data_IF_091743667367
#
_entry.id   IF_091743667367
#
_cell.length_a   1.000
_cell.length_b   1.000
_cell.length_c   1.000
_cell.angle_alpha   90.00
_cell.angle_beta   90.00
_cell.angle_gamma   90.00
#
_symmetry.space_group_name_H-M   'P 1'
#
loop_
_entity.id
_entity.type
_entity.pdbx_description
1 polymer ?
#
# COMPACT_ATOMS: atom_id res chain seq x y z
N UNK A 1 68.20 -33.13 -39.20
CA UNK A 1 67.85 -34.44 -39.44
C UNK A 1 66.58 -34.76 -38.47
N UNK A 2 65.60 -34.77 -39.22
CA UNK A 2 64.57 -35.29 -39.46
C UNK A 2 63.66 -35.92 -38.11
N UNK A 3 62.65 -35.06 -38.37
CA UNK A 3 61.23 -35.85 -38.65
C UNK A 3 60.64 -36.23 -37.41
N UNK A 4 59.49 -35.52 -37.03
CA UNK A 4 57.85 -35.76 -37.35
C UNK A 4 57.46 -37.04 -36.22
N UNK A 5 56.32 -36.42 -35.81
CA UNK A 5 54.79 -36.34 -36.34
C UNK A 5 54.18 -35.73 -35.28
N UNK A 6 52.93 -35.03 -35.32
CA UNK A 6 51.76 -35.46 -34.55
C UNK A 6 50.89 -36.33 -35.13
N UNK A 7 49.69 -36.79 -34.64
CA UNK A 7 48.71 -36.46 -34.25
C UNK A 7 47.59 -35.59 -33.13
N UNK A 8 47.01 -34.54 -33.80
CA UNK A 8 45.47 -34.56 -32.49
C UNK A 8 44.58 -35.54 -32.43
N UNK A 9 44.22 -35.92 -30.93
CA UNK A 9 42.81 -36.07 -30.87
C UNK A 9 41.91 -35.97 -30.01
N UNK A 10 41.19 -35.07 -30.14
CA UNK A 10 39.46 -35.32 -29.91
C UNK A 10 39.39 -34.59 -27.95
N UNK A 11 39.35 -33.33 -27.99
CA UNK A 11 38.42 -33.11 -26.76
C UNK A 11 36.91 -31.98 -27.28
N UNK A 12 36.07 -32.85 -27.93
CA UNK A 12 34.85 -32.20 -28.56
C UNK A 12 33.67 -32.62 -27.71
N UNK A 13 33.84 -33.81 -27.00
CA UNK A 13 32.50 -34.73 -26.25
C UNK A 13 32.02 -33.86 -25.20
N UNK A 14 32.53 -33.40 -24.54
CA UNK A 14 32.58 -32.83 -22.82
C UNK A 14 31.49 -31.54 -23.22
N UNK A 15 32.14 -31.16 -24.02
CA UNK A 15 30.92 -29.52 -24.29
C UNK A 15 29.35 -29.63 -24.83
N UNK A 16 29.24 -30.73 -25.17
CA UNK A 16 27.77 -31.27 -25.66
C UNK A 16 26.92 -31.51 -24.40
N UNK A 17 27.80 -32.52 -24.07
CA UNK A 17 26.68 -33.07 -22.36
C UNK A 17 26.58 -31.98 -21.71
N UNK A 18 27.24 -31.34 -20.92
CA UNK A 18 27.09 -30.44 -19.89
C UNK A 18 25.32 -29.21 -20.38
N UNK A 19 25.53 -29.23 -21.63
CA UNK A 19 24.33 -27.72 -22.17
C UNK A 19 23.64 -28.55 -22.28
N UNK A 20 23.34 -30.25 -22.81
CA UNK A 20 22.19 -30.84 -22.65
C UNK A 20 21.29 -31.42 -21.31
N UNK A 21 22.56 -31.45 -20.31
CA UNK A 21 21.90 -31.65 -18.80
C UNK A 21 21.44 -30.72 -18.80
N UNK A 22 21.73 -29.49 -18.80
CA UNK A 22 21.38 -27.94 -17.96
C UNK A 22 19.92 -27.53 -18.53
N UNK A 23 19.83 -27.86 -20.11
CA UNK A 23 18.63 -27.60 -20.63
C UNK A 23 17.07 -28.48 -20.13
N UNK A 24 18.26 -29.55 -19.99
CA UNK A 24 16.59 -31.03 -19.47
C UNK A 24 16.35 -30.63 -18.14
N UNK A 25 17.21 -30.22 -16.91
CA UNK A 25 17.12 -29.49 -15.54
C UNK A 25 16.78 -28.66 -15.66
N UNK A 26 16.47 -27.48 -16.47
CA UNK A 26 15.70 -26.56 -16.46
C UNK A 26 14.52 -26.83 -16.55
N UNK A 27 14.56 -27.90 -18.35
CA UNK A 27 12.82 -27.80 -18.42
C UNK A 27 12.35 -28.88 -17.46
N UNK A 28 12.81 -29.54 -16.63
CA UNK A 28 12.47 -30.52 -15.66
C UNK A 28 11.96 -29.65 -14.83
N UNK A 29 12.39 -28.41 -14.15
CA UNK A 29 12.03 -27.88 -13.22
C UNK A 29 10.85 -26.94 -13.76
N UNK A 30 10.75 -26.15 -14.64
CA UNK A 30 9.64 -25.66 -15.62
C UNK A 30 8.15 -26.92 -15.71
N UNK A 31 8.95 -28.26 -16.15
CA UNK A 31 7.55 -28.80 -15.62
C UNK A 31 6.99 -29.09 -14.07
N UNK A 32 7.96 -29.29 -13.40
CA UNK A 32 7.37 -29.33 -12.20
C UNK A 32 7.20 -28.05 -11.48
N UNK A 33 7.53 -27.19 -11.74
CA UNK A 33 6.85 -25.68 -11.63
C UNK A 33 5.07 -25.49 -12.38
N UNK A 34 5.40 -26.09 -13.48
CA UNK A 34 3.77 -26.18 -14.14
C UNK A 34 2.96 -26.91 -13.43
N UNK A 35 3.19 -28.12 -13.18
CA UNK A 35 2.60 -29.55 -12.74
C UNK A 35 1.98 -29.09 -11.43
N UNK A 36 2.67 -27.79 -10.49
CA UNK A 36 2.30 -27.42 -8.91
C UNK A 36 1.41 -26.74 -9.20
N UNK A 37 1.52 -25.80 -10.26
CA UNK A 37 0.42 -24.83 -10.48
C UNK A 37 -1.56 -25.21 -11.06
N UNK A 38 -1.24 -26.29 -10.34
CA UNK A 38 -2.81 -26.84 -10.23
C UNK A 38 -3.54 -25.92 -9.53
N UNK A 39 -4.70 -25.16 -10.33
CA UNK A 39 -4.99 -23.74 -9.68
C UNK A 39 -5.93 -24.70 -7.60
N UNK A 40 -6.21 -23.69 -7.31
CA UNK A 40 -6.25 -23.25 -5.58
C UNK A 40 -8.05 -24.45 -5.62
N UNK A 41 -8.06 -25.28 -6.47
CA UNK A 41 -9.52 -25.72 -6.70
C UNK A 41 -10.59 -26.10 -5.27
N UNK A 42 -10.34 -25.67 -4.20
CA UNK A 42 -10.52 -26.80 -3.20
C UNK A 42 -10.64 -25.86 -1.96
N UNK A 43 -9.56 -24.46 -1.99
CA UNK A 43 -10.11 -23.61 -1.03
C UNK A 43 -11.73 -22.99 -1.37
N UNK A 44 -13.02 -23.05 0.01
CA UNK A 44 -14.00 -22.48 -0.16
C UNK A 44 -13.43 -21.16 -0.54
N UNK A 45 -12.99 -20.23 -0.25
CA UNK A 45 -12.60 -18.51 -0.85
C UNK A 45 -12.41 -18.86 -1.93
N UNK A 46 -11.67 -19.32 -2.79
CA UNK A 46 -11.41 -19.83 -3.66
C UNK A 46 -11.23 -19.17 -4.85
N UNK A 47 -12.99 -18.62 -5.11
CA UNK A 47 -13.14 -18.11 -5.89
C UNK A 47 -12.91 -16.13 -5.57
N UNK A 48 -12.87 -16.17 -4.58
CA UNK A 48 -12.50 -14.86 -3.80
C UNK A 48 -10.21 -14.98 -4.76
N UNK A 49 -9.97 -15.47 -4.31
CA UNK A 49 -8.53 -15.35 -5.27
C UNK A 49 -8.25 -15.67 -6.15
N UNK A 50 -9.30 -16.48 -7.25
CA UNK A 50 -9.09 -16.52 -8.33
C UNK A 50 -8.73 -15.44 -9.52
N UNK A 51 -8.90 -14.22 -9.29
CA UNK A 51 -8.06 -13.01 -10.01
C UNK A 51 -6.87 -12.80 -9.89
N UNK A 52 -6.38 -13.52 -9.12
CA UNK A 52 -4.73 -13.91 -8.30
C UNK A 52 -3.93 -15.09 -8.94
N UNK A 53 -4.45 -15.71 -9.57
CA UNK A 53 -4.37 -17.23 -10.65
C UNK A 53 -3.65 -16.96 -11.63
N UNK A 54 -3.72 -15.95 -12.40
CA UNK A 54 -2.56 -15.47 -13.41
C UNK A 54 -1.25 -14.80 -12.94
N UNK A 55 -1.77 -14.45 -12.25
CA UNK A 55 -0.38 -13.63 -11.67
C UNK A 55 0.05 -14.46 -10.16
N UNK A 56 -0.01 -15.21 -10.07
CA UNK A 56 0.25 -16.46 -9.59
C UNK A 56 1.37 -17.52 -9.78
N UNK A 57 0.59 -17.99 -11.19
CA UNK A 57 1.72 -18.50 -11.96
C UNK A 57 2.90 -17.44 -12.20
N UNK A 58 2.80 -16.02 -12.42
CA UNK A 58 4.15 -14.92 -13.14
C UNK A 58 5.12 -14.92 -11.69
N UNK A 59 4.30 -15.32 -10.45
CA UNK A 59 5.47 -14.77 -9.17
C UNK A 59 6.27 -16.93 -8.74
N UNK A 60 5.21 -18.20 -9.75
CA UNK A 60 5.78 -19.19 -9.53
C UNK A 60 6.80 -19.40 -10.65
N UNK A 61 6.63 -18.94 -11.69
CA UNK A 61 7.95 -18.55 -12.73
C UNK A 61 9.36 -17.90 -12.26
N UNK A 62 8.90 -16.94 -11.67
CA UNK A 62 10.46 -16.15 -11.09
C UNK A 62 11.67 -17.04 -10.39
N UNK A 63 12.45 -17.10 -10.66
CA UNK A 63 13.36 -17.41 -10.40
C UNK A 63 13.31 -19.08 -9.64
N UNK A 64 13.13 -19.98 -11.22
CA UNK A 64 12.97 -21.50 -10.68
C UNK A 64 14.19 -21.96 -10.69
N UNK A 65 14.39 -22.96 -9.84
CA UNK A 65 15.36 -23.96 -8.86
C UNK A 65 15.02 -25.28 -9.06
N UNK A 66 15.79 -26.04 -9.75
CA UNK A 66 15.28 -27.66 -9.23
C UNK A 66 15.07 -28.24 -8.23
N UNK A 67 15.57 -27.77 -7.19
CA UNK A 67 15.92 -28.33 -6.05
C UNK A 67 14.94 -27.27 -4.52
N UNK A 68 14.21 -26.32 -5.47
CA UNK A 68 13.24 -25.93 -4.61
C UNK A 68 11.56 -26.06 -4.37
N UNK A 69 11.56 -26.23 -3.05
CA UNK A 69 9.95 -26.82 -2.76
C UNK A 69 9.34 -25.89 -2.49
N UNK A 70 9.37 -24.51 -2.22
CA UNK A 70 8.80 -23.14 -1.88
C UNK A 70 8.75 -22.24 -3.10
N UNK A 71 7.86 -21.53 -3.38
CA UNK A 71 7.61 -20.66 -4.37
C UNK A 71 7.50 -19.84 -3.88
N UNK A 72 7.43 -18.19 -4.89
CA UNK A 72 6.71 -17.18 -3.94
C UNK A 72 5.24 -17.16 -3.91
N UNK A 73 4.86 -17.46 -5.00
CA UNK A 73 2.93 -17.88 -4.78
C UNK A 73 2.79 -18.48 -3.88
N UNK A 74 3.53 -19.60 -3.26
CA UNK A 74 2.96 -20.43 -1.99
C UNK A 74 2.94 -19.55 -0.93
N UNK A 75 4.23 -18.89 -0.52
CA UNK A 75 4.58 -17.89 0.57
C UNK A 75 3.16 -16.97 0.69
N UNK A 76 3.28 -16.17 -0.36
CA UNK A 76 1.96 -14.96 -0.60
C UNK A 76 0.76 -15.97 -0.36
N UNK A 77 0.61 -17.20 -0.70
CA UNK A 77 -1.12 -17.59 -0.55
C UNK A 77 -0.84 -17.79 0.77
N UNK A 78 0.06 -18.48 1.35
CA UNK A 78 -0.32 -19.14 2.76
C UNK A 78 -0.17 -17.36 3.76
N UNK A 79 0.39 -16.21 3.38
CA UNK A 79 0.27 -15.45 4.13
C UNK A 79 -0.74 -14.53 3.96
N UNK A 80 -1.67 -14.68 2.85
CA UNK A 80 -3.17 -13.83 2.39
C UNK A 80 -3.84 -14.75 3.28
N UNK A 81 -3.99 -15.67 3.60
CA UNK A 81 -4.92 -17.33 4.50
C UNK A 81 -4.47 -16.88 5.51
N UNK A 82 -3.39 -16.45 6.13
CA UNK A 82 -2.88 -16.00 7.33
C UNK A 82 -3.29 -14.78 7.66
N UNK A 83 -3.04 -13.43 6.84
CA UNK A 83 -3.93 -12.20 7.12
C UNK A 83 -5.30 -12.25 7.74
N UNK A 84 -6.35 -13.00 6.77
CA UNK A 84 -7.35 -13.17 6.93
C UNK A 84 -7.78 -14.36 8.50
N UNK A 85 -6.95 -14.78 9.06
CA UNK A 85 -6.97 -15.58 10.27
C UNK A 85 -6.46 -14.91 11.42
N UNK A 86 -7.14 -14.25 12.52
CA UNK A 86 -6.84 -13.10 13.73
C UNK A 86 -5.72 -14.06 14.86
N UNK A 87 -5.72 -15.77 14.31
CA UNK A 87 -4.89 -16.18 15.41
C UNK A 87 -3.42 -16.37 14.90
N UNK A 88 -3.56 -16.66 13.23
CA UNK A 88 -2.00 -16.73 13.29
C UNK A 88 -1.01 -15.35 13.00
N UNK A 89 -0.55 -15.44 13.59
CA UNK A 89 0.69 -14.45 14.53
C UNK A 89 2.22 -14.42 14.34
N UNK A 90 2.31 -15.66 13.70
CA UNK A 90 4.01 -16.23 13.87
C UNK A 90 4.01 -17.50 12.62
N UNK A 91 5.47 -17.67 12.37
CA UNK A 91 5.82 -18.38 11.23
C UNK A 91 5.35 -20.09 11.80
N UNK A 92 5.56 -19.94 13.19
CA UNK A 92 5.07 -21.38 13.89
C UNK A 92 3.69 -21.84 13.55
N UNK A 93 2.78 -20.45 13.59
CA UNK A 93 1.37 -20.91 13.81
C UNK A 93 1.18 -20.93 11.65
N UNK A 94 1.86 -20.47 10.93
CA UNK A 94 1.69 -20.69 9.79
C UNK A 94 2.05 -22.24 9.51
N UNK A 95 3.08 -22.73 10.17
CA UNK A 95 4.09 -24.20 9.64
C UNK A 95 2.51 -24.99 10.04
N UNK A 96 1.92 -24.15 11.16
CA UNK A 96 0.97 -25.26 11.65
C UNK A 96 -0.32 -25.34 10.29
N UNK A 97 -0.55 -24.27 10.21
CA UNK A 97 -2.02 -24.06 9.43
C UNK A 97 -1.45 -24.68 8.07
N UNK A 98 -0.45 -24.46 7.51
CA UNK A 98 -0.09 -25.52 5.84
C UNK A 98 -0.09 -26.87 6.28
N UNK A 99 -0.73 -27.67 7.57
CA UNK A 99 -0.73 -28.73 7.47
C UNK A 99 -2.35 -28.98 7.66
N UNK A 100 -3.26 -28.34 7.59
CA UNK A 100 -4.48 -27.93 7.50
C UNK A 100 -4.92 -28.99 6.18
N UNK A 101 -5.76 -29.79 6.27
CA UNK A 101 -5.84 -30.86 4.41
C UNK A 101 -6.24 -29.66 4.24
N UNK A 102 -6.92 -28.88 3.89
CA UNK A 102 -7.44 -27.52 3.36
C UNK A 102 -6.78 -26.89 2.14
N UNK A 103 -6.08 -26.61 3.52
CA UNK A 103 -4.32 -25.78 2.89
C UNK A 103 -3.79 -26.28 2.07
N UNK A 104 -3.38 -27.75 2.77
CA UNK A 104 -2.60 -27.99 2.09
C UNK A 104 -2.54 -28.61 0.67
N UNK A 105 -4.27 -28.94 0.37
CA UNK A 105 -4.20 -29.22 -0.87
C UNK A 105 -4.65 -28.33 -1.96
N UNK A 106 -4.55 -27.12 -1.33
CA UNK A 106 -4.80 -25.46 -2.25
C UNK A 106 -3.23 -25.34 -2.60
N UNK A 107 -2.40 -25.47 -1.67
CA UNK A 107 -0.46 -24.64 -1.92
C UNK A 107 -0.23 -25.74 -2.58
N UNK A 108 -0.87 -27.12 -2.80
CA UNK A 108 -0.44 -28.62 -3.24
C UNK A 108 1.29 -28.82 -2.78
N UNK A 109 1.37 -28.57 -1.38
CA UNK A 109 2.61 -28.72 -0.88
C UNK A 109 1.98 -29.67 0.31
N UNK A 110 3.04 -30.87 0.84
CA UNK A 110 2.70 -31.51 2.10
C UNK A 110 2.81 -30.62 3.19
N UNK A 111 3.56 -30.12 3.37
CA UNK A 111 4.20 -28.91 4.63
C UNK A 111 5.07 -28.03 4.21
N UNK A 112 4.47 -26.60 4.63
CA UNK A 112 5.53 -25.70 5.09
C UNK A 112 6.24 -25.59 6.23
N UNK A 113 7.66 -26.28 5.80
CA UNK A 113 9.03 -25.61 7.23
C UNK A 113 9.16 -24.31 7.41
N UNK A 114 8.95 -23.72 9.09
CA UNK A 114 9.02 -22.60 9.18
C UNK A 114 10.29 -22.14 8.67
N UNK A 115 10.96 -22.64 8.85
CA UNK A 115 12.57 -22.29 8.34
C UNK A 115 12.81 -22.13 6.90
N UNK A 116 11.76 -22.87 6.22
CA UNK A 116 11.55 -22.99 4.63
C UNK A 116 11.05 -21.53 4.51
N UNK A 117 10.22 -21.14 5.15
CA UNK A 117 9.26 -19.72 4.92
C UNK A 117 10.14 -18.39 5.32
N UNK A 118 10.75 -18.83 6.11
CA UNK A 118 11.62 -17.67 6.99
C UNK A 118 12.94 -16.88 5.59
N UNK A 119 13.43 -18.34 5.54
CA UNK A 119 14.36 -18.05 4.32
C UNK A 119 13.83 -17.41 3.07
N UNK A 120 12.48 -18.20 2.52
CA UNK A 120 12.15 -17.24 1.41
C UNK A 120 11.51 -16.36 1.31
N UNK A 121 10.77 -16.00 2.73
CA UNK A 121 10.49 -14.49 2.89
C UNK A 121 12.16 -13.00 2.89
N UNK A 122 13.38 -13.75 3.34
CA UNK A 122 14.26 -13.15 2.57
C UNK A 122 14.85 -12.99 1.68
N UNK A 123 14.68 -13.74 0.35
CA UNK A 123 15.39 -14.43 -0.56
C UNK A 123 14.39 -13.07 -1.65
N UNK A 124 12.87 -13.79 -1.39
CA UNK A 124 12.28 -12.98 -2.38
C UNK A 124 11.94 -11.63 -2.68
N UNK A 125 11.62 -11.04 -3.82
CA UNK A 125 11.52 -9.72 -3.66
C UNK A 125 10.00 -8.93 -3.64
N UNK A 126 9.82 -8.60 -2.59
CA UNK A 126 8.41 -7.77 -2.28
C UNK A 126 7.75 -7.15 -3.83
N UNK A 127 8.70 -6.19 -4.45
CA UNK A 127 8.16 -5.29 -5.31
C UNK A 127 7.70 -6.08 -6.76
N UNK A 128 7.67 -7.33 -6.83
CA UNK A 128 6.83 -8.03 -7.50
C UNK A 128 5.42 -8.25 -7.14
N UNK A 129 5.20 -7.83 -5.88
CA UNK A 129 4.13 -7.96 -5.59
C UNK A 129 3.50 -6.35 -5.83
N UNK A 130 3.84 -5.63 -6.67
CA UNK A 130 3.08 -4.20 -6.89
C UNK A 130 2.29 -4.01 -7.88
N UNK A 131 2.90 -5.29 -9.16
CA UNK A 131 2.12 -4.87 -10.50
C UNK A 131 0.58 -5.64 -9.84
N UNK A 132 0.51 -6.74 -9.04
CA UNK A 132 -0.75 -7.65 -8.45
C UNK A 132 -1.81 -6.43 -7.48
N UNK A 133 -0.85 -5.59 -6.68
CA UNK A 133 -1.46 -4.37 -6.14
C UNK A 133 -2.19 -3.24 -7.42
N UNK A 134 -1.35 -2.83 -7.91
CA UNK A 134 -2.26 -2.10 -9.37
C UNK A 134 -3.18 -2.75 -9.76
N UNK A 135 -2.95 -4.24 -10.41
CA UNK A 135 -4.29 -4.63 -10.96
C UNK A 135 -5.49 -4.99 -10.11
N UNK A 136 -5.30 -5.09 -9.13
CA UNK A 136 -6.80 -5.19 -8.13
C UNK A 136 -7.18 -3.70 -8.03
N UNK A 137 -5.90 -3.25 -7.65
CA UNK A 137 -6.49 -1.47 -6.94
C UNK A 137 -7.33 -0.83 -8.48
N UNK A 138 -7.19 -1.13 -9.93
CA UNK A 138 -7.83 -0.41 -10.66
C UNK A 138 -9.20 -1.40 -11.32
N UNK A 139 -9.39 -2.90 -10.78
CA UNK A 139 -10.27 -3.38 -10.44
C UNK A 139 -11.66 -2.92 -9.33
N UNK A 140 -11.11 -1.77 -8.47
CA UNK A 140 -11.99 -1.48 -7.54
C UNK A 140 -13.28 -0.17 -8.39
N UNK A 141 -14.73 -0.57 -7.89
CA UNK A 141 -15.60 0.66 -7.70
C UNK A 141 -14.94 1.48 -7.33
N UNK A 142 -15.35 3.23 -7.81
CA UNK A 142 -15.31 4.32 -7.83
C UNK A 142 -16.23 5.04 -6.63
N UNK A 143 -16.17 5.57 -6.11
CA UNK A 143 -17.22 6.05 -5.51
C UNK A 143 -17.60 7.04 -5.46
N UNK A 144 -19.00 7.39 -5.22
CA UNK A 144 -19.64 9.09 -5.23
C UNK A 144 -19.77 9.64 -4.07
N UNK A 145 -18.77 10.72 -4.30
CA UNK A 145 -18.89 12.07 -3.55
C UNK A 145 -20.35 12.95 -3.31
N UNK A 146 -20.57 13.37 -1.84
CA UNK A 146 -21.98 13.69 -1.79
C UNK A 146 -21.31 14.85 -1.99
N UNK A 147 -21.01 15.55 -2.49
CA UNK A 147 -20.85 17.23 -3.24
C UNK A 147 -20.54 16.55 -4.60
N UNK A 148 -21.59 17.68 -5.74
CA UNK A 148 -21.48 16.81 -6.87
C UNK A 148 -20.11 17.67 -7.58
N UNK A 149 -19.88 19.49 -7.05
CA UNK A 149 -19.08 20.00 -7.54
C UNK A 149 -17.40 19.63 -7.04
N UNK A 150 -18.06 18.53 -6.09
CA UNK A 150 -16.33 17.89 -5.45
C UNK A 150 -16.01 16.52 -6.65
N UNK A 151 -17.38 15.62 -7.11
CA UNK A 151 -16.95 14.49 -7.53
C UNK A 151 -15.77 14.79 -8.68
N UNK A 152 -16.05 15.64 -9.52
CA UNK A 152 -15.37 15.54 -10.71
C UNK A 152 -13.29 15.33 -10.28
N UNK A 153 -12.80 15.79 -9.25
CA UNK A 153 -11.90 15.83 -8.08
C UNK A 153 -11.41 14.75 -7.25
N UNK A 154 -12.45 14.07 -6.87
CA UNK A 154 -12.82 13.04 -5.44
C UNK A 154 -12.26 11.83 -6.45
N UNK A 155 -12.05 11.24 -7.33
CA UNK A 155 -11.08 9.83 -7.78
C UNK A 155 -9.82 10.60 -8.00
N UNK A 156 -9.43 11.68 -8.23
CA UNK A 156 -7.77 11.94 -8.08
C UNK A 156 -7.67 12.11 -7.17
N UNK A 157 -7.92 12.08 -6.13
CA UNK A 157 -7.44 12.65 -4.75
C UNK A 157 -6.60 11.33 -4.45
N UNK A 158 -5.50 11.76 -4.00
CA UNK A 158 -4.31 10.71 -3.23
C UNK A 158 -3.73 11.05 -2.28
N UNK A 159 -4.21 10.65 -0.94
CA UNK A 159 -3.91 10.99 0.37
C UNK A 159 -2.56 9.77 0.76
N UNK A 160 -1.49 10.98 1.48
CA UNK A 160 -0.20 10.41 1.40
C UNK A 160 0.55 10.64 3.26
N UNK A 161 0.67 9.38 3.56
CA UNK A 161 0.63 9.59 5.34
C UNK A 161 2.24 8.53 5.89
N UNK A 162 2.90 8.39 7.09
CA UNK A 162 3.40 7.49 7.15
C UNK A 162 2.93 7.15 8.59
N UNK A 163 2.75 5.58 8.83
CA UNK A 163 2.54 5.15 10.08
C UNK A 163 3.42 4.35 10.67
N UNK A 164 3.94 4.32 11.71
CA UNK A 164 5.27 3.42 12.53
C UNK A 164 4.20 2.35 13.06
N UNK A 165 5.01 1.00 12.81
CA UNK A 165 4.43 -0.22 13.43
C UNK A 165 6.03 -0.65 14.42
N UNK A 166 5.80 -1.28 15.55
CA UNK A 166 6.52 -1.64 16.38
C UNK A 166 7.15 -3.45 15.79
N UNK A 167 8.27 -2.93 15.96
CA UNK A 167 9.44 -4.52 15.87
C UNK A 167 10.19 -5.16 16.90
N UNK A 168 10.41 -6.30 17.02
CA UNK A 168 11.18 -6.86 17.76
C UNK A 168 12.77 -5.48 18.16
N UNK A 169 13.18 -5.97 19.10
CA UNK A 169 14.31 -5.19 19.24
C UNK A 169 15.83 -5.50 18.19
N UNK A 170 15.58 -7.00 18.05
CA UNK A 170 16.55 -7.77 17.43
C UNK A 170 16.63 -7.53 15.52
N UNK A 171 15.61 -6.41 15.22
CA UNK A 171 15.54 -6.06 13.86
C UNK A 171 16.13 -4.30 13.80
N UNK A 172 17.42 -5.28 14.10
CA UNK A 172 18.37 -3.80 13.73
C UNK A 172 18.48 -3.30 12.52
N UNK A 173 17.70 -3.05 11.67
CA UNK A 173 17.28 -2.25 10.15
C UNK A 173 16.55 -1.26 10.82
N UNK A 174 15.42 -1.31 11.81
CA UNK A 174 15.04 -0.54 12.20
C UNK A 174 14.83 0.76 12.54
N UNK A 175 14.25 1.50 12.41
CA UNK A 175 14.35 3.08 13.79
C UNK A 175 14.23 2.46 15.12
N UNK A 176 14.96 3.39 15.94
CA UNK A 176 14.99 3.51 17.13
C UNK A 176 13.97 4.45 17.19
N UNK A 177 13.13 4.15 18.61
CA UNK A 177 11.91 4.63 19.24
C UNK A 177 12.44 5.77 19.92
N UNK A 178 12.08 6.89 19.33
CA UNK A 178 12.42 8.14 20.08
C UNK A 178 12.05 8.49 21.38
N UNK A 179 13.21 8.96 22.27
CA UNK A 179 13.04 8.39 23.99
C UNK A 179 11.82 8.66 24.79
N UNK A 180 10.61 8.83 24.52
CA UNK A 180 9.85 9.12 25.80
C UNK A 180 9.05 7.51 25.87
N UNK A 181 9.27 7.16 24.94
CA UNK A 181 8.66 5.53 25.80
C UNK A 181 9.50 5.17 26.94
N UNK A 182 8.68 4.13 27.89
CA UNK A 182 9.26 3.95 29.24
C UNK A 182 10.32 2.32 28.62
N UNK A 183 9.96 1.94 27.40
CA UNK A 183 10.64 0.74 27.13
C UNK A 183 11.38 0.71 25.51
N UNK A 184 12.62 1.15 25.23
CA UNK A 184 13.53 1.21 24.14
C UNK A 184 12.25 0.13 22.95
N UNK A 185 12.25 0.37 22.26
CA UNK A 185 11.45 -0.36 20.98
C UNK A 185 12.43 0.35 19.91
N UNK A 186 11.76 -1.13 18.66
CA UNK A 186 12.10 -0.28 16.81
C UNK A 186 10.50 -0.48 16.29
N UNK A 187 11.07 0.41 15.56
CA UNK A 187 9.77 0.57 14.81
C UNK A 187 9.96 0.32 13.00
N UNK A 188 9.22 0.20 12.20
CA UNK A 188 9.37 0.31 11.06
C UNK A 188 8.25 1.63 10.33
N UNK A 189 8.20 2.62 9.28
CA UNK A 189 7.71 2.91 8.94
C UNK A 189 6.71 2.58 7.33
N UNK A 190 5.48 2.32 7.71
CA UNK A 190 4.32 1.70 6.45
C UNK A 190 4.25 3.63 5.77
N UNK A 191 4.99 4.10 4.99
CA UNK A 191 4.57 5.04 3.80
C UNK A 191 3.32 4.61 3.19
N UNK A 192 2.43 5.47 3.05
CA UNK A 192 1.24 4.46 1.86
C UNK A 192 0.28 5.66 1.26
N UNK A 193 0.49 5.28 -0.07
CA UNK A 193 -0.48 6.10 -0.76
C UNK A 193 -1.87 5.81 -0.97
N UNK A 194 -2.93 6.75 -0.70
CA UNK A 194 -4.10 6.23 -0.12
C UNK A 194 -5.37 6.99 -0.87
N UNK A 195 -6.08 6.07 -2.39
CA UNK A 195 -6.88 7.26 -3.22
C UNK A 195 -8.25 6.73 -2.41
N UNK A 196 -8.23 8.91 -1.99
CA UNK A 196 -9.65 8.49 -1.12
C UNK A 196 -11.04 8.65 -2.27
N UNK A 197 -10.70 8.51 -3.63
CA UNK A 197 -12.27 8.00 -4.26
C UNK A 197 -12.55 6.80 -4.18
N UNK A 198 -11.19 5.58 -4.17
CA UNK A 198 -11.88 4.09 -3.90
C UNK A 198 -11.66 3.90 -2.53
N UNK A 199 -10.95 4.65 -1.14
CA UNK A 199 -10.89 4.23 -0.12
C UNK A 199 -10.20 3.21 0.03
N UNK A 200 -8.94 2.99 -0.96
CA UNK A 200 -8.24 2.13 -0.49
C UNK A 200 -6.66 1.92 -0.47
N UNK A 201 -5.58 1.47 -0.34
CA UNK A 201 -4.19 1.87 -0.66
C UNK A 201 -4.06 1.56 -1.93
N UNK A 202 -3.39 2.37 -2.93
CA UNK A 202 -3.37 2.75 -4.14
C UNK A 202 -1.57 2.17 -4.00
N UNK A 203 -0.83 2.20 -3.17
CA UNK A 203 1.04 2.24 -3.29
C UNK A 203 1.72 2.34 -1.60
N UNK A 204 2.61 1.55 -1.70
CA UNK A 204 3.02 1.52 -0.48
C UNK A 204 4.67 1.21 -0.44
N UNK A 205 5.36 2.16 0.63
CA UNK A 205 6.74 1.61 0.95
C UNK A 205 6.89 1.61 2.09
N UNK A 206 8.30 0.87 2.35
CA UNK A 206 8.87 0.45 3.84
C UNK A 206 10.00 1.19 4.34
N UNK A 207 10.16 2.42 5.69
CA UNK A 207 11.33 2.95 5.65
C UNK A 207 12.00 2.45 7.23
N UNK A 208 12.93 2.23 6.87
CA UNK A 208 13.96 1.72 8.54
C UNK A 208 14.72 3.08 8.09
N UNK A 209 15.77 2.50 9.28
CA UNK A 209 17.03 3.39 9.74
C UNK A 209 17.78 4.58 8.85
N UNK A 210 17.74 3.42 7.68
CA UNK A 210 18.42 3.98 6.53
C UNK A 210 18.01 4.44 5.51
N UNK A 211 16.41 4.52 5.57
CA UNK A 211 15.22 4.48 4.58
C UNK A 211 15.03 6.14 4.06
N UNK A 212 14.12 6.27 3.36
CA UNK A 212 14.06 7.43 2.52
C UNK A 212 12.98 7.81 3.59
N UNK A 213 13.00 9.52 3.68
CA UNK A 213 12.01 10.47 4.55
C UNK A 213 10.64 10.30 4.17
N UNK A 214 9.61 10.75 4.97
CA UNK A 214 8.35 10.13 4.33
C UNK A 214 7.72 11.19 3.37
N UNK A 215 8.73 13.01 2.87
CA UNK A 215 9.10 13.59 1.10
C UNK A 215 9.38 12.46 0.52
N UNK A 216 10.54 12.29 0.73
CA UNK A 216 11.18 11.18 -0.09
C UNK A 216 10.23 9.52 -1.10
N UNK A 217 9.93 9.21 -0.19
CA UNK A 217 9.11 7.96 -0.35
C UNK A 217 7.86 8.26 -1.05
N UNK A 218 7.29 9.81 -0.74
CA UNK A 218 5.99 10.07 -1.48
C UNK A 218 6.60 10.72 -3.25
N UNK A 219 7.72 11.43 -3.19
CA UNK A 219 8.05 11.19 -4.29
C UNK A 219 8.37 9.82 -5.44
N UNK A 220 8.96 9.28 -5.05
CA UNK A 220 9.13 7.97 -5.89
C UNK A 220 7.91 7.48 -6.75
N UNK A 221 7.30 7.49 -6.37
CA UNK A 221 5.55 6.83 -6.87
C UNK A 221 4.92 8.34 -6.88
N UNK A 222 5.00 9.44 -7.97
CA UNK A 222 4.21 10.15 -7.96
C UNK A 222 3.72 9.68 -9.57
N UNK A 223 2.16 9.48 -9.36
CA UNK A 223 1.73 8.99 -10.83
C UNK A 223 1.00 10.67 -11.61
N UNK A 224 1.04 11.16 -12.95
CA UNK A 224 -0.04 11.98 -13.38
C UNK A 224 -1.14 12.14 -13.03
N UNK A 225 -1.77 13.44 -13.37
CA UNK A 225 -3.12 13.68 -13.31
C UNK A 225 -3.95 13.80 -11.57
N UNK A 226 -3.08 13.86 -10.69
CA UNK A 226 -3.40 13.05 -9.12
C UNK A 226 -3.04 14.51 -8.87
N UNK A 227 -4.17 14.59 -7.63
CA UNK A 227 -4.15 15.59 -6.59
C UNK A 227 -3.35 14.79 -5.18
N UNK A 228 -2.11 15.27 -4.37
CA UNK A 228 -1.79 15.13 -3.43
C UNK A 228 -2.18 15.32 -2.09
N UNK A 229 -2.59 15.16 -1.43
CA UNK A 229 -2.67 15.20 0.20
C UNK A 229 -2.49 15.00 0.83
N UNK A 230 -1.39 15.53 2.03
CA UNK A 230 -0.56 15.08 2.83
C UNK A 230 -0.45 16.78 3.69
N UNK A 231 -0.35 16.26 5.35
CA UNK A 231 0.30 17.00 6.65
C UNK A 231 1.52 18.13 6.08
N UNK A 232 1.95 18.43 7.67
CA UNK A 232 2.58 19.72 7.53
C UNK A 232 4.17 18.91 7.64
N UNK A 233 4.04 17.83 8.02
CA UNK A 233 4.69 17.09 8.66
C UNK A 233 5.78 16.20 6.82
N UNK A 234 5.06 16.08 5.77
CA UNK A 234 5.38 15.82 4.79
C UNK A 234 6.18 17.04 3.74
N UNK A 235 5.61 17.95 4.11
CA UNK A 235 6.34 19.25 3.55
C UNK A 235 7.30 19.40 2.90
N UNK A 236 7.86 19.41 1.62
CA UNK A 236 9.13 19.86 1.08
C UNK A 236 9.54 20.50 0.09
N UNK A 237 10.27 21.68 -0.17
CA UNK A 237 10.15 22.35 -1.31
C UNK A 237 10.46 21.03 -2.73
N UNK A 238 11.55 20.55 -2.78
CA UNK A 238 11.59 18.99 -3.49
C UNK A 238 10.35 18.03 -3.80
N UNK A 239 9.56 18.31 -2.84
CA UNK A 239 8.12 17.68 -2.73
C UNK A 239 6.85 18.26 -3.26
N UNK A 240 7.22 19.69 -3.58
CA UNK A 240 5.89 20.45 -4.04
C UNK A 240 6.74 20.51 -6.37
N UNK A 241 7.54 20.46 -6.37
CA UNK A 241 8.48 20.76 -7.41
C UNK A 241 8.20 19.36 -8.18
N UNK A 242 8.68 18.21 -7.47
CA UNK A 242 8.34 17.26 -8.03
C UNK A 242 7.22 16.21 -8.06
N UNK A 243 5.99 16.89 -8.04
CA UNK A 243 4.88 16.84 -7.59
C UNK A 243 3.90 17.47 -9.21
N UNK A 244 4.50 18.67 -9.04
CA UNK A 244 4.52 19.64 -10.38
C UNK A 244 5.16 19.67 -11.81
N UNK A 245 6.33 19.08 -11.57
CA UNK A 245 7.04 18.16 -12.36
C UNK A 245 6.27 16.97 -12.96
N UNK A 246 5.74 15.63 -11.81
CA UNK A 246 4.98 14.78 -12.76
C UNK A 246 3.85 15.28 -13.28
N UNK A 247 2.98 16.79 -13.08
CA UNK A 247 2.14 16.87 -14.11
C UNK A 247 1.04 16.61 -12.66
N UNK A 248 1.14 16.54 -11.81
CA UNK A 248 0.13 16.53 -11.12
C UNK A 248 -0.38 18.01 -9.98
N UNK A 249 -1.09 17.77 -8.95
CA UNK A 249 -1.32 19.15 -7.90
C UNK A 249 -1.75 18.33 -6.87
N UNK A 250 -1.41 19.80 -5.93
CA UNK A 250 -1.14 19.34 -4.27
C UNK A 250 -2.06 19.77 -3.81
N UNK A 251 -2.45 20.23 -2.86
CA UNK A 251 -2.87 20.16 -0.90
C UNK A 251 -2.26 19.95 -0.20
N UNK A 252 -1.04 20.73 0.36
CA UNK A 252 -0.22 20.08 1.83
C UNK A 252 -1.00 21.70 2.73
N UNK A 253 -0.56 21.11 4.13
CA UNK A 253 -1.18 21.32 5.39
C UNK A 253 0.75 22.62 5.63
N UNK A 254 0.81 23.78 5.39
CA UNK A 254 1.80 24.33 5.69
C UNK A 254 2.12 24.51 7.14
N UNK A 255 3.68 24.39 7.81
CA UNK A 255 4.24 24.78 8.88
C UNK A 255 4.31 26.19 8.93
N UNK A 256 4.35 26.66 10.36
CA UNK A 256 4.20 28.12 10.52
C UNK A 256 5.51 28.72 10.24
N UNK A 257 6.71 28.60 10.41
CA UNK A 257 7.46 29.31 9.71
C UNK A 257 8.30 29.13 8.46
N UNK A 258 7.32 28.96 7.49
CA UNK A 258 7.48 28.56 5.77
C UNK A 258 7.37 30.19 5.49
N UNK A 259 7.66 30.80 5.31
CA UNK A 259 7.79 32.24 4.81
C UNK A 259 6.74 32.20 3.27
N UNK A 260 5.84 33.21 3.09
CA UNK A 260 4.91 33.18 2.11
C UNK A 260 5.04 34.95 2.11
N UNK A 261 5.59 34.80 0.01
CA UNK A 261 5.29 36.46 -0.32
C UNK A 261 3.62 36.54 -1.44
N UNK A 262 2.63 36.96 -0.42
CA UNK A 262 2.15 37.37 -1.07
C UNK A 262 2.16 38.79 -2.42
N UNK A 263 1.62 38.56 -3.37
CA UNK A 263 0.94 38.94 -4.61
C UNK A 263 0.08 39.97 -4.90
N UNK A 264 -0.76 38.93 -4.48
CA UNK A 264 -2.67 39.19 -4.65
C UNK A 264 -3.51 38.29 -3.71
N UNK A 265 -4.18 39.13 -3.02
CA UNK A 265 -5.65 38.38 -2.35
C UNK A 265 -6.86 38.68 -3.19
N UNK A 266 -7.49 37.11 -2.98
CA UNK A 266 -8.78 36.92 -3.39
C UNK A 266 -9.82 37.34 -3.03
N UNK A 267 -10.95 37.93 -3.43
CA UNK A 267 -12.27 38.08 -2.89
C UNK A 267 -12.65 36.80 -2.35
N UNK A 268 -12.93 36.70 -0.89
CA UNK A 268 -13.97 35.43 -0.39
C UNK A 268 -15.20 35.76 -0.59
N UNK A 269 -15.64 34.41 -1.18
CA UNK A 269 -17.16 34.15 -1.74
C UNK A 269 -18.08 33.83 -0.21
N UNK A 270 -19.56 34.15 -0.12
CA UNK A 270 -20.53 33.85 1.00
C UNK A 270 -19.78 32.01 1.17
N UNK A 271 -19.70 31.15 0.33
CA UNK A 271 -19.85 30.30 0.29
C UNK A 271 -18.13 29.76 1.22
N UNK A 272 -17.15 30.55 0.45
CA UNK A 272 -15.85 30.44 1.16
C UNK A 272 -15.98 30.68 2.61
N UNK A 273 -16.37 31.76 3.09
CA UNK A 273 -16.91 32.33 4.80
C UNK A 273 -17.80 31.03 5.44
N UNK A 274 -18.59 30.59 4.83
CA UNK A 274 -19.10 29.20 5.46
C UNK A 274 -18.70 28.26 6.08
N UNK A 275 -17.60 27.97 4.59
CA UNK A 275 -16.58 27.03 5.14
C UNK A 275 -15.41 27.25 6.31
N UNK A 276 -15.68 28.58 6.89
CA UNK A 276 -14.27 29.11 7.49
C UNK A 276 -13.43 29.69 6.82
N UNK A 277 -13.02 30.09 5.76
CA UNK A 277 -11.75 30.11 5.48
C UNK A 277 -11.26 32.04 5.77
N UNK A 278 -10.58 32.20 6.54
CA UNK A 278 -10.14 33.35 6.36
C UNK A 278 -9.67 34.00 5.82
N UNK A 279 -8.77 33.92 4.83
CA UNK A 279 -7.65 34.47 3.63
C UNK A 279 -7.67 33.82 2.41
N UNK A 280 -7.28 34.07 1.42
CA UNK A 280 -6.98 33.55 0.32
C UNK A 280 -6.05 34.01 -0.34
N UNK A 281 -4.99 34.01 -0.41
CA UNK A 281 -3.54 34.49 -0.78
C UNK A 281 -3.02 33.45 -2.43
N UNK A 282 -2.71 34.43 -3.08
CA UNK A 282 -1.52 33.96 -4.17
C UNK A 282 -0.16 34.46 -4.38
N UNK A 283 0.78 33.69 -4.54
CA UNK A 283 1.81 34.15 -4.64
C UNK A 283 3.16 33.09 -4.43
N UNK A 284 4.19 33.27 -3.54
CA UNK A 284 5.50 32.23 -3.70
C UNK A 284 6.15 32.51 -2.49
N UNK A 285 6.53 31.33 -2.46
CA UNK A 285 7.13 30.84 -0.91
C UNK A 285 8.76 31.40 -1.13
N UNK A 286 8.44 31.86 0.23
CA UNK A 286 10.15 32.80 0.48
C UNK A 286 10.77 31.36 0.75
N UNK A 287 11.60 31.05 0.13
CA UNK A 287 13.05 30.37 -0.15
C UNK A 287 13.91 30.78 1.25
N UNK A 288 14.71 29.53 1.96
CA UNK A 288 15.90 29.89 2.32
C UNK A 288 17.00 30.10 1.69
N UNK A 289 18.35 31.24 2.29
CA UNK A 289 19.05 31.48 1.59
C UNK A 289 19.80 29.52 0.87
N UNK A 290 20.11 28.77 1.60
CA UNK A 290 20.31 27.17 1.07
C UNK A 290 19.23 26.22 0.18
N UNK A 291 17.97 26.75 0.17
CA UNK A 291 16.67 26.21 -0.34
C UNK A 291 16.41 26.95 -1.53
N UNK A 292 16.63 27.05 -2.47
CA UNK A 292 15.55 27.69 -3.35
C UNK A 292 13.94 27.28 -3.55
N UNK A 293 13.23 28.26 -3.13
CA UNK A 293 12.02 27.93 -3.22
C UNK A 293 11.65 27.87 -4.65
N UNK A 294 10.90 26.68 -5.44
CA UNK A 294 10.15 26.81 -6.83
C UNK A 294 9.61 27.97 -7.04
N UNK A 295 10.13 28.92 -8.55
CA UNK A 295 9.38 29.92 -8.73
C UNK A 295 7.64 29.42 -9.05
N UNK A 296 7.40 28.63 -8.54
CA UNK A 296 5.97 27.77 -8.86
C UNK A 296 4.85 29.11 -8.18
N UNK A 297 4.50 29.74 -8.74
CA UNK A 297 3.07 30.13 -7.92
C UNK A 297 2.22 29.44 -7.36
N UNK A 298 1.92 29.56 -6.62
CA UNK A 298 1.09 28.91 -5.48
C UNK A 298 -0.22 29.96 -4.58
N UNK A 299 -0.59 29.25 -4.15
CA UNK A 299 -1.95 29.69 -3.22
C UNK A 299 -1.91 29.56 -1.84
N UNK A 300 -2.10 30.15 -0.78
CA UNK A 300 -2.15 29.96 0.57
C UNK A 300 -3.55 30.43 1.32
N UNK A 301 -4.21 29.47 1.68
CA UNK A 301 -5.37 29.12 2.39
C UNK A 301 -5.41 29.21 3.65
N UNK A 302 -5.69 30.15 4.30
CA UNK A 302 -5.81 30.08 5.52
C UNK A 302 -7.50 29.82 6.34
N UNK A 303 -7.69 28.79 7.04
CA UNK A 303 -8.74 28.15 7.31
C UNK A 303 -8.86 28.24 9.38
N UNK A 304 -10.24 28.76 9.30
CA UNK A 304 -10.25 28.65 11.07
C UNK A 304 -10.16 27.51 11.34
N UNK A 305 -9.53 27.48 12.58
CA UNK A 305 -9.06 25.94 13.35
C UNK A 305 -9.98 26.18 14.68
N UNK A 306 -11.20 25.54 15.15
CA UNK A 306 -11.92 25.35 16.09
C UNK A 306 -10.88 25.18 17.41
N UNK A 307 -10.19 23.94 17.25
CA UNK A 307 -9.97 23.39 18.56
C UNK A 307 -8.42 24.42 18.62
N UNK A 308 -7.81 25.51 17.66
CA UNK A 308 -6.71 26.37 18.06
C UNK A 308 -7.20 27.45 17.61
N UNK A 309 -7.76 28.35 17.88
CA UNK A 309 -8.79 29.85 17.15
C UNK A 309 -7.44 30.58 17.48
N UNK A 310 -6.64 30.68 17.67
CA UNK A 310 -5.21 31.31 17.70
C UNK A 310 -3.97 30.87 16.16
N UNK A 311 -4.57 29.62 16.07
CA UNK A 311 -3.30 29.03 14.70
C UNK A 311 -4.31 28.23 13.81
N UNK A 312 -4.41 28.84 12.56
CA UNK A 312 -5.52 28.62 11.86
C UNK A 312 -4.47 28.03 10.48
N UNK A 313 -5.21 27.17 10.07
CA UNK A 313 -5.08 25.87 8.99
C UNK A 313 -4.74 26.61 7.81
N UNK A 314 -2.92 26.47 7.94
CA UNK A 314 -2.64 27.20 6.69
C UNK A 314 -2.47 25.81 5.31
N UNK A 315 -3.03 26.11 4.29
CA UNK A 315 -2.84 24.96 3.37
C UNK A 315 -2.00 25.92 1.82
N UNK A 316 -1.35 25.15 1.37
CA UNK A 316 -0.88 25.68 0.24
C UNK A 316 -0.82 24.34 -0.93
N UNK A 317 -1.40 24.98 -2.14
CA UNK A 317 -1.44 24.45 -3.42
C UNK A 317 -1.38 25.27 -4.47
N UNK A 318 -1.11 24.44 -5.59
CA UNK A 318 -0.71 25.04 -7.06
C UNK A 318 -1.94 25.46 -7.57
N UNK A 319 -3.29 25.07 -7.31
CA UNK A 319 -4.50 24.60 -8.08
C UNK A 319 -5.13 26.29 -7.94
N UNK A 320 -4.62 27.57 -8.52
CA UNK A 320 -5.26 28.64 -9.06
C UNK A 320 -6.77 28.88 -8.91
N UNK A 321 -7.49 28.25 -9.57
CA UNK A 321 -8.44 28.25 -10.38
C UNK A 321 -9.71 28.06 -9.46
N UNK A 322 -9.62 27.15 -8.73
CA UNK A 322 -10.34 26.31 -7.91
C UNK A 322 -11.07 27.48 -6.55
N UNK A 323 -12.11 27.03 -6.04
CA UNK A 323 -12.99 27.71 -5.29
C UNK A 323 -12.19 27.50 -3.64
N UNK A 324 -11.64 28.28 -2.65
CA UNK A 324 -10.97 28.35 -1.44
C UNK A 324 -11.72 27.02 -0.47
N UNK A 325 -12.85 27.13 -0.32
CA UNK A 325 -13.80 25.77 0.39
C UNK A 325 -13.56 24.68 -0.36
N UNK A 326 -13.49 24.48 -1.83
CA UNK A 326 -13.04 23.12 -2.10
C UNK A 326 -11.81 22.54 -1.93
N UNK A 327 -10.65 23.42 -2.09
CA UNK A 327 -9.36 23.68 -1.30
C UNK A 327 -9.71 22.98 0.56
N UNK A 328 -9.98 23.59 0.95
CA UNK A 328 -10.54 22.77 2.26
C UNK A 328 -11.24 21.58 2.22
N UNK A 329 -12.18 21.28 1.66
CA UNK A 329 -12.57 19.87 1.91
C UNK A 329 -12.19 19.08 1.13
N UNK A 330 -10.88 19.15 0.09
CA UNK A 330 -10.03 18.78 -0.14
C UNK A 330 -9.32 17.97 1.10
N UNK A 331 -8.49 19.06 1.80
CA UNK A 331 -7.76 18.85 2.99
C UNK A 331 -8.25 18.16 4.15
N UNK A 332 -10.08 18.42 4.35
CA UNK A 332 -10.51 17.76 5.11
C UNK A 332 -10.61 15.96 4.72
N UNK A 333 -10.63 15.43 3.56
CA UNK A 333 -10.10 13.90 3.13
C UNK A 333 -9.10 13.34 3.39
N UNK A 334 -8.05 14.14 4.05
CA UNK A 334 -6.79 13.02 3.81
C UNK A 334 -6.84 12.65 5.59
N UNK A 335 -8.02 12.73 5.93
CA UNK A 335 -8.01 12.29 7.52
C UNK A 335 -8.65 11.02 6.96
N UNK A 336 -8.93 10.58 6.10
CA UNK A 336 -9.38 8.89 5.92
C UNK A 336 -8.15 8.02 5.92
N UNK A 337 -7.02 8.36 5.26
CA UNK A 337 -5.55 7.87 5.51
C UNK A 337 -5.70 7.29 7.09
N UNK A 338 -5.47 8.35 7.96
CA UNK A 338 -5.41 8.08 9.50
C UNK A 338 -6.42 6.96 9.94
N UNK A 339 -7.81 7.16 9.73
CA UNK A 339 -8.82 6.01 9.68
C UNK A 339 -8.19 4.49 8.88
N UNK A 340 -8.30 4.66 8.41
CA UNK A 340 -7.25 3.45 7.51
C UNK A 340 -6.49 2.74 8.10
N UNK A 341 -5.26 3.90 9.01
CA UNK A 341 -4.14 3.08 9.61
C UNK A 341 -4.36 3.04 10.56
N UNK A 342 -5.63 3.28 11.77
CA UNK A 342 -6.13 2.63 12.53
C UNK A 342 -6.87 1.21 12.62
N UNK A 343 -7.57 1.34 11.87
CA UNK A 343 -8.51 0.00 10.74
C UNK A 343 -7.16 -1.07 10.73
N UNK A 344 -6.31 -1.03 10.30
CA UNK A 344 -4.76 -1.89 9.55
C UNK A 344 -4.36 -2.37 11.26
N UNK A 345 -4.28 -1.08 12.08
CA UNK A 345 -3.37 -1.59 13.59
C UNK A 345 -4.37 -2.50 14.37
N UNK A 346 -5.47 -1.68 14.60
CA UNK A 346 -6.51 -2.54 15.66
C UNK A 346 -6.84 -3.54 15.22
N UNK A 347 -7.61 -3.54 14.09
CA UNK A 347 -8.70 -4.55 13.64
C UNK A 347 -8.31 -5.37 12.27
N UNK A 348 -7.38 -5.44 11.79
CA UNK A 348 -6.35 -6.28 10.80
C UNK A 348 -5.30 -6.81 12.07
N UNK A 349 -5.42 -6.12 13.09
CA UNK A 349 -4.46 -6.82 14.11
C UNK A 349 -2.89 -6.72 13.75
N UNK A 350 -2.15 -6.05 12.44
CA UNK A 350 -1.29 -5.98 11.87
C UNK A 350 0.02 -5.88 12.40
N UNK A 351 -0.33 -5.67 13.88
CA UNK A 351 0.75 -4.72 14.99
C UNK A 351 2.23 -6.11 15.04
N UNK A 352 1.68 -7.32 14.49
CA UNK A 352 2.22 -8.83 14.88
C UNK A 352 3.12 -8.50 13.35
N UNK A 353 4.48 -8.73 13.46
CA UNK A 353 5.35 -8.20 12.61
C UNK A 353 6.02 -10.15 12.41
N UNK A 354 5.25 -11.09 11.29
CA UNK A 354 5.36 -12.31 10.93
C UNK A 354 7.11 -12.75 10.46
N UNK A 355 7.28 -11.63 10.04
CA UNK A 355 9.23 -11.46 9.51
C UNK A 355 10.22 -10.23 10.17
N UNK A 356 11.61 -10.94 10.35
CA UNK A 356 12.28 -9.69 10.67
C UNK A 356 13.14 -9.13 9.78
N UNK A 357 13.28 -9.66 8.42
CA UNK A 357 14.04 -9.44 7.36
C UNK A 357 12.98 -7.98 6.91
N UNK A 358 14.00 -6.97 6.28
CA UNK A 358 13.70 -6.16 5.32
C UNK A 358 12.13 -6.31 4.61
N UNK A 359 12.47 -7.28 3.45
CA UNK A 359 12.06 -7.86 2.67
C UNK A 359 10.64 -8.55 2.95
N UNK A 360 11.15 -9.75 3.81
CA UNK A 360 9.75 -10.10 4.70
C UNK A 360 8.96 -8.88 5.63
N UNK A 361 8.87 -8.47 5.83
CA UNK A 361 8.64 -7.15 6.34
C UNK A 361 7.50 -6.11 5.80
N UNK A 362 8.49 -6.20 4.09
CA UNK A 362 7.69 -5.43 3.37
C UNK A 362 6.89 -6.63 2.40
N UNK A 363 7.30 -7.79 1.93
CA UNK A 363 6.30 -8.55 1.51
C UNK A 363 5.03 -8.71 2.26
N UNK A 364 4.97 -8.81 4.01
CA UNK A 364 3.53 -8.78 4.70
C UNK A 364 3.20 -7.35 4.96
N UNK A 365 3.55 -6.29 4.43
CA UNK A 365 2.66 -5.16 4.04
C UNK A 365 2.02 -5.34 2.65
N UNK A 366 2.40 -6.00 1.89
CA UNK A 366 2.06 -5.98 0.27
C UNK A 366 1.17 -6.81 0.63
N UNK A 367 1.09 -8.19 1.30
CA UNK A 367 -0.05 -9.20 1.53
C UNK A 367 -1.31 -8.33 2.33
N UNK A 368 -1.08 -7.58 3.34
CA UNK A 368 -1.86 -6.98 3.86
C UNK A 368 -2.79 -5.92 3.15
N UNK A 369 -1.82 -5.42 2.06
CA UNK A 369 -2.40 -4.29 1.28
C UNK A 369 -3.43 -5.02 -0.10
N UNK A 370 -2.93 -6.00 -0.51
CA UNK A 370 -3.42 -7.01 -1.30
C UNK A 370 -4.87 -7.66 -0.66
N UNK A 371 -4.82 -8.26 0.26
CA UNK A 371 -5.97 -8.79 1.22
C UNK A 371 -6.78 -7.94 1.23
N UNK A 372 -6.29 -6.25 1.65
CA UNK A 372 -7.61 -5.34 1.66
C UNK A 372 -8.38 -4.89 0.53
N UNK A 373 -7.52 -4.78 -0.48
CA UNK A 373 -7.88 -4.60 -1.54
C UNK A 373 -8.68 -5.91 -1.88
N UNK A 374 -8.71 -7.05 -1.95
CA UNK A 374 -9.94 -8.36 -2.43
C UNK A 374 -10.65 -7.72 -1.66
N UNK A 375 -10.64 -7.69 -0.12
CA UNK A 375 -11.85 -7.39 0.83
C UNK A 375 -12.78 -6.43 -0.31
N UNK A 376 -11.98 -5.20 -0.12
CA UNK A 376 -12.72 -4.00 -0.83
C UNK A 376 -13.69 -4.44 -2.21
N UNK A 377 -12.96 -5.35 -2.96
CA UNK A 377 -13.14 -5.69 -4.35
C UNK A 377 -14.28 -6.66 -4.27
N UNK A 378 -14.82 -7.72 -3.67
CA UNK A 378 -15.69 -8.00 -3.46
C UNK A 378 -16.84 -8.09 -2.10
N UNK A 379 -16.80 -7.45 -1.39
CA UNK A 379 -17.59 -6.98 -0.25
C UNK A 379 -18.04 -5.54 -0.96
N UNK A 380 -17.70 -5.16 -2.01
CA UNK A 380 -17.86 -3.75 -2.48
C UNK A 380 -18.15 -2.76 -1.36
N UNK A 381 -17.38 -2.98 -0.58
CA UNK A 381 -17.17 -1.82 0.62
C UNK A 381 -15.66 -1.30 1.22
N UNK A 382 -15.58 0.17 1.67
CA UNK A 382 -14.60 0.21 2.23
C UNK A 382 -14.10 -0.91 3.12
N UNK A 383 -12.67 -1.01 3.72
CA UNK A 383 -11.99 -1.41 4.64
C UNK A 383 -12.80 -1.33 6.03
N UNK A 384 -13.08 -2.22 6.83
CA UNK A 384 -13.94 -2.19 8.15
C UNK A 384 -13.88 -3.94 8.76
N UNK A 385 -14.36 -3.42 9.97
CA UNK A 385 -14.37 -4.71 10.57
C UNK A 385 -15.31 -5.59 10.32
N UNK A 386 -16.57 -5.17 9.95
CA UNK A 386 -17.58 -5.67 8.84
C UNK A 386 -17.14 -6.62 7.64
N UNK A 387 -16.27 -5.86 7.26
CA UNK A 387 -15.80 -6.30 5.68
C UNK A 387 -14.72 -7.34 5.69
N UNK A 388 -14.09 -7.08 6.87
CA UNK A 388 -12.59 -8.26 7.43
C UNK A 388 -13.58 -9.34 8.34
N UNK A 389 -14.27 -9.04 8.48
CA UNK A 389 -15.03 -10.44 9.22
C UNK A 389 -15.78 -11.19 8.20
N UNK A 390 -16.80 -10.69 7.31
CA UNK A 390 -17.00 -11.33 6.49
C UNK A 390 -16.03 -11.87 5.44
N UNK A 391 -15.35 -11.54 5.19
CA UNK A 391 -13.99 -11.84 4.49
C UNK A 391 -13.56 -13.44 5.15
N UNK A 392 -13.46 -12.95 6.13
CA UNK A 392 -12.88 -14.10 7.45
C UNK A 392 -13.61 -15.39 7.54
N UNK A 393 -14.90 -15.25 7.61
CA UNK A 393 -15.94 -16.21 7.35
C UNK A 393 -15.86 -16.92 6.07
N UNK A 394 -15.67 -16.23 5.24
CA UNK A 394 -15.71 -16.75 3.70
C UNK A 394 -14.49 -17.26 3.28
N UNK A 395 -13.30 -17.11 3.79
CA UNK A 395 -11.95 -18.03 3.51
C UNK A 395 -12.12 -19.39 4.93
N UNK A 396 -12.58 -18.85 5.70
CA UNK A 396 -12.56 -20.08 6.68
C UNK A 396 -13.37 -20.76 6.37
N UNK A 397 -14.78 -20.63 5.64
CA UNK A 397 -15.18 -21.95 4.92
C UNK A 397 -16.32 -21.61 6.17
N UNK A 398 -16.75 -20.89 6.76
CA UNK A 398 -17.89 -20.71 7.66
C UNK A 398 -19.40 -20.27 7.05
N UNK A 399 -19.10 -19.46 5.81
CA UNK A 399 -19.77 -18.88 5.36
C UNK A 399 -19.73 -18.80 3.76
N UNK A 400 -20.86 -18.56 2.82
CA UNK A 400 -20.83 -18.31 1.90
C UNK A 400 -20.84 -16.90 1.29
N UNK A 401 -20.66 -16.56 -0.06
CA UNK A 401 -20.63 -14.98 0.49
C UNK A 401 -22.35 -14.66 -0.07
N UNK A 402 -23.31 -15.43 -0.79
CA UNK A 402 -24.88 -15.53 -0.90
C UNK A 402 -25.20 -14.75 0.78
N UNK A 403 -24.94 -15.78 2.15
CA UNK A 403 -25.01 -15.69 3.13
C UNK A 403 -24.84 -14.39 3.79
N UNK A 404 -23.97 -14.09 3.43
CA UNK A 404 -23.43 -12.67 3.67
C UNK A 404 -23.76 -11.22 3.12
N UNK A 405 -24.20 -11.78 1.63
CA UNK A 405 -24.80 -10.72 0.79
C UNK A 405 -25.79 -9.98 1.61
N UNK A 406 -26.66 -9.67 2.20
CA UNK A 406 -27.43 -8.75 2.65
C UNK A 406 -27.51 -8.46 3.78
N UNK A 407 -26.60 -9.33 4.30
CA UNK A 407 -25.40 -7.93 5.46
C UNK A 407 -24.88 -6.98 5.13
N UNK A 408 -24.17 -7.13 4.69
CA UNK A 408 -23.23 -6.70 3.76
C UNK A 408 -24.02 -5.06 3.00
N UNK A 409 -24.72 -5.32 2.09
CA UNK A 409 -26.01 -4.38 1.49
C UNK A 409 -26.71 -3.59 2.88
N UNK A 410 -27.04 -3.90 3.71
CA UNK A 410 -27.72 -3.50 4.97
C UNK A 410 -26.58 -2.55 5.47
N UNK A 411 -25.58 -2.58 6.01
CA UNK A 411 -24.12 -2.14 6.39
C UNK A 411 -23.52 -1.03 5.79
N UNK A 412 -23.53 -1.13 4.29
CA UNK A 412 -23.10 -0.39 3.08
C UNK A 412 -24.39 0.94 3.14
N UNK A 413 -25.42 0.80 3.69
CA UNK A 413 -26.74 1.40 3.54
C UNK A 413 -26.92 2.44 4.72
N UNK A 414 -26.40 1.60 6.14
CA UNK A 414 -26.15 2.30 7.58
C UNK A 414 -25.24 3.24 7.90
N UNK A 415 -24.22 2.87 7.12
CA UNK A 415 -22.80 3.68 6.54
C UNK A 415 -22.91 5.33 5.35
N UNK A 416 -23.83 5.24 4.59
CA UNK A 416 -24.02 5.91 3.87
C UNK A 416 -25.01 6.72 4.65
N UNK A 417 -26.06 6.59 5.59
CA UNK A 417 -26.81 7.35 6.19
C UNK A 417 -26.28 7.98 7.14
N UNK A 418 -25.54 7.21 7.58
CA UNK A 418 -24.69 8.18 8.80
C UNK A 418 -23.33 8.59 8.25
N UNK A 419 -22.86 8.57 6.86
CA UNK A 419 -21.92 9.38 6.33
C UNK A 419 -22.72 10.64 5.82
N UNK A 420 -23.95 10.93 5.53
CA UNK A 420 -24.44 12.08 5.10
C UNK A 420 -25.36 12.87 6.65
N UNK A 421 -25.98 11.99 7.25
CA UNK A 421 -26.59 12.76 8.72
C UNK A 421 -24.94 13.67 8.89
N UNK A 422 -23.74 12.77 8.60
CA UNK A 422 -22.23 13.56 9.64
C UNK A 422 -22.35 14.77 8.59
N UNK A 423 -22.45 15.12 7.84
CA UNK A 423 -21.90 15.99 6.76
C UNK A 423 -23.30 17.03 6.33
N UNK A 424 -24.34 16.77 6.79
CA UNK A 424 -25.43 17.48 7.28
C UNK A 424 -25.51 18.46 8.30
N UNK A 425 -24.78 17.48 9.53
CA UNK A 425 -24.38 18.46 10.44
C UNK A 425 -23.36 19.22 10.17
N UNK A 426 -22.39 18.92 9.90
CA UNK A 426 -21.03 19.75 9.77
C UNK A 426 -21.38 21.08 8.69
N UNK A 427 -22.41 21.10 8.35
CA UNK A 427 -22.93 22.59 7.50
C UNK A 427 -23.78 23.33 8.47
N UNK A 428 -24.50 22.78 10.08
CA UNK A 428 -24.72 23.85 10.48
C UNK A 428 -23.59 24.41 11.59
#
# INVERSE_FOLDING_TARGET
MTNADTPDRTNSTTAQNVGASATQASAAAATKAAARSKPLRHLRGRKYIKRLEEFMGDLRRHNPHPNRDLYFDDVVTILLLGFFNSDIRSLRKLELYSQVPGVNQSLNLDRICRSTLSEGLKLFDPLLLAPLLEQIYQALPQRQSLDPEFQSLYDKLMAFDGSYFRVPAQVLWALHQKSNARVPGRQVRLNLHYCIGTGNPAGLSVSGKDGDSEAQAMLRTIAPDMIYVADRGIFSFAGVNGIVEGGSHFVFRLKAEVGFICESERTLTPKDRAHRVISDRIGYLKGSPHRLAPPIKVREILIYNPESPDQPIRLLTDMLDLPAHIIGLIYLHRWTIELFFRWLKVYANFEHMISHSPRGVETWFYVAMIGTLLMSLYTQQEPSTYSFTAMRLIISGEADYEDLAPQLARFARERELARKRRAAQKLV
#
